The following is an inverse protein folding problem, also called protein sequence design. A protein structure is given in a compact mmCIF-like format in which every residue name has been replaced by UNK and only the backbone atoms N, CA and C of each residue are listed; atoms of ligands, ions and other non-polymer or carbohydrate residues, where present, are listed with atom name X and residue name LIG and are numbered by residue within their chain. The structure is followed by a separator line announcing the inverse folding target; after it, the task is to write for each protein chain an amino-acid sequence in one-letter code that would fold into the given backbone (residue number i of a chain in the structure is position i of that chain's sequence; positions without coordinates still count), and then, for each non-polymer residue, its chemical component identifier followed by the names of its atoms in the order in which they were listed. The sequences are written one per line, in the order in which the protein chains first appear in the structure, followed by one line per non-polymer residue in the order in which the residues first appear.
data_IF_742996336149
#
_entry.id   IF_742996336149
#
_cell.length_a   1.000
_cell.length_b   1.000
_cell.length_c   1.000
_cell.angle_alpha   90.00
_cell.angle_beta   90.00
_cell.angle_gamma   90.00
#
_symmetry.space_group_name_H-M   'P 1'
#
loop_
_entity.id
_entity.type
_entity.pdbx_description
1 polymer ?
#
# COMPACT_ATOMS: atom_id res chain seq x y z
N UNK A 1 -3.28 21.59 1.75
CA UNK A 1 -3.47 20.83 2.66
C UNK A 1 -4.16 19.83 1.56
N UNK A 2 -3.95 18.62 1.81
CA UNK A 2 -4.57 16.96 1.23
C UNK A 2 -5.38 16.57 1.78
N UNK A 3 -6.80 16.93 0.97
CA UNK A 3 -7.75 16.16 1.68
C UNK A 3 -8.21 14.68 1.17
N UNK A 4 -9.05 13.99 1.66
CA UNK A 4 -9.77 12.55 1.13
C UNK A 4 -10.41 13.06 -0.27
N UNK A 5 -10.30 14.16 -0.51
CA UNK A 5 -11.63 14.51 -1.57
C UNK A 5 -10.46 14.55 -3.02
N UNK A 6 -9.22 15.36 -2.66
CA UNK A 6 -7.56 15.31 -3.48
C UNK A 6 -7.44 13.83 -3.81
N UNK A 7 -7.43 12.53 -2.59
CA UNK A 7 -7.10 11.30 -3.10
C UNK A 7 -7.62 10.42 -3.94
N UNK A 8 -9.17 10.94 -3.62
CA UNK A 8 -10.21 10.25 -4.85
C UNK A 8 -10.21 10.64 -5.68
N UNK A 9 -9.88 12.28 -6.27
CA UNK A 9 -9.80 12.91 -7.37
C UNK A 9 -8.68 12.77 -8.64
N UNK A 10 -7.74 11.58 -7.59
CA UNK A 10 -6.22 11.39 -8.23
C UNK A 10 -6.64 9.89 -8.13
N UNK A 11 -7.40 9.52 -7.58
CA UNK A 11 -7.44 7.72 -7.62
C UNK A 11 -8.23 7.49 -9.53
N UNK A 12 -9.43 8.64 -8.85
CA UNK A 12 -10.24 8.51 -10.69
C UNK A 12 -9.32 8.57 -11.82
N UNK A 13 -8.70 9.74 -11.74
CA UNK A 13 -7.56 9.95 -13.11
C UNK A 13 -7.05 8.65 -13.04
N UNK A 14 -6.59 8.08 -12.14
CA UNK A 14 -5.29 6.90 -12.68
C UNK A 14 -6.14 5.65 -12.70
N UNK A 15 -7.39 5.70 -12.82
CA UNK A 15 -8.40 4.93 -13.14
C UNK A 15 -8.35 4.97 -14.50
N UNK A 16 -8.60 6.52 -15.11
CA UNK A 16 -8.92 6.53 -17.01
C UNK A 16 -7.73 6.16 -17.24
N UNK A 17 -6.48 6.16 -16.63
CA UNK A 17 -5.25 5.11 -17.34
C UNK A 17 -4.72 4.21 -16.97
N UNK A 18 -5.40 3.19 -16.64
CA UNK A 18 -5.62 1.97 -16.66
C UNK A 18 -4.90 1.67 -15.15
N UNK A 19 -4.35 2.64 -14.74
CA UNK A 19 -4.00 2.36 -13.48
C UNK A 19 -4.52 2.22 -12.54
N UNK A 20 -4.62 0.74 -11.26
CA UNK A 20 -5.16 0.34 -10.08
C UNK A 20 -4.39 0.29 -9.20
N UNK A 21 -3.31 1.10 -8.34
CA UNK A 21 -2.21 1.34 -7.88
C UNK A 21 -2.43 3.09 -7.22
N UNK A 22 -2.73 3.10 -6.37
CA UNK A 22 -1.89 4.38 -5.27
C UNK A 22 -1.50 4.57 -4.17
N UNK A 23 -0.35 5.04 -3.63
CA UNK A 23 0.26 4.99 -2.56
C UNK A 23 -0.10 6.69 -2.68
N UNK A 24 -0.19 6.52 -0.74
CA UNK A 24 -0.89 7.38 -0.17
C UNK A 24 0.58 7.25 0.62
N UNK A 25 1.04 8.80 0.84
CA UNK A 25 2.52 8.93 1.57
C UNK A 25 2.63 9.95 2.36
N UNK A 26 2.92 9.97 3.74
CA UNK A 26 3.09 10.84 4.53
C UNK A 26 3.74 10.27 5.99
N UNK A 27 4.59 11.14 6.61
CA UNK A 27 5.41 11.12 7.71
C UNK A 27 4.64 10.90 8.69
N UNK A 28 5.44 10.95 9.73
CA UNK A 28 4.58 10.98 11.53
C UNK A 28 3.32 12.05 11.81
N UNK A 29 2.35 11.84 12.09
CA UNK A 29 2.01 12.93 12.61
C UNK A 29 1.16 13.51 11.36
N UNK A 30 1.19 13.14 9.81
CA UNK A 30 1.11 14.08 8.68
C UNK A 30 -1.01 13.46 8.46
N UNK A 31 -1.36 12.79 8.40
CA UNK A 31 -2.56 13.07 9.05
C UNK A 31 -3.16 11.50 7.80
N UNK A 32 -2.27 11.02 7.58
CA UNK A 32 -2.11 9.76 6.11
C UNK A 32 -3.02 8.77 6.90
N UNK A 33 -3.06 8.81 7.75
CA UNK A 33 -4.27 6.96 7.99
C UNK A 33 -5.65 7.75 8.59
N UNK A 34 -5.70 8.54 9.01
CA UNK A 34 -7.08 9.71 9.18
C UNK A 34 -7.30 9.58 7.49
N UNK A 35 -6.55 10.18 6.43
CA UNK A 35 -7.87 10.58 5.56
C UNK A 35 -7.65 8.95 4.31
N UNK A 36 -6.85 8.25 4.80
CA UNK A 36 -6.85 6.99 4.53
C UNK A 36 -8.41 6.36 5.04
N UNK A 37 -8.62 6.65 6.21
CA UNK A 37 -10.45 5.71 6.86
C UNK A 37 -11.49 6.57 6.44
N UNK A 38 -11.31 7.90 6.39
CA UNK A 38 -11.95 8.88 5.66
C UNK A 38 -13.00 7.97 4.29
N UNK A 39 -11.65 7.44 3.32
CA UNK A 39 -12.42 7.21 1.93
C UNK A 39 -12.78 5.74 2.53
N UNK A 40 -12.49 5.10 2.86
CA UNK A 40 -13.98 4.00 3.91
C UNK A 40 -14.94 4.41 4.03
N UNK A 41 -15.56 5.47 4.47
CA UNK A 41 -16.72 6.10 3.73
C UNK A 41 -17.62 5.83 2.34
N UNK A 42 -17.10 5.64 0.92
CA UNK A 42 -17.18 5.76 0.04
C UNK A 42 -17.77 4.18 -0.53
N UNK A 43 -18.60 3.65 -0.91
CA UNK A 43 -19.47 2.83 -1.10
C UNK A 43 -18.62 1.51 -1.31
N UNK A 44 -18.50 0.24 -0.66
CA UNK A 44 -17.42 -0.18 -1.53
C UNK A 44 -15.78 -0.49 -1.21
N UNK A 45 -15.38 1.29 -0.36
CA UNK A 45 -14.04 1.29 -0.26
C UNK A 45 -14.02 0.55 1.10
N UNK A 46 -13.19 -0.20 1.71
CA UNK A 46 -12.53 -0.84 2.41
C UNK A 46 -11.46 -0.90 3.34
N UNK A 47 -11.05 -0.21 4.35
CA UNK A 47 -9.97 0.14 5.21
C UNK A 47 -9.50 -1.19 6.12
N UNK A 48 -8.30 -1.53 5.86
CA UNK A 48 -7.68 -2.68 6.40
C UNK A 48 -6.22 -2.11 6.72
N UNK A 49 -5.43 -3.07 7.24
CA UNK A 49 -3.93 -2.77 7.80
C UNK A 49 -3.19 -4.29 7.06
N UNK A 50 -2.16 -4.17 6.53
CA UNK A 50 -1.62 -5.00 5.90
C UNK A 50 -0.68 -5.79 6.75
N UNK A 51 -0.33 -5.69 8.05
CA UNK A 51 -0.11 -6.19 8.70
C UNK A 51 -1.16 -7.50 9.34
N UNK A 52 -2.53 -6.81 8.92
CA UNK A 52 -3.28 -8.45 9.32
C UNK A 52 -3.52 -8.82 8.28
N UNK A 53 -3.05 -8.81 7.12
CA UNK A 53 -3.10 -9.57 5.56
C UNK A 53 -2.58 -10.73 5.98
N UNK A 54 -1.14 -11.03 6.52
CA UNK A 54 -0.26 -12.32 6.54
C UNK A 54 -1.20 -13.08 8.31
N UNK A 55 -0.94 -14.13 7.32
CA UNK A 55 -1.63 -14.75 8.96
C UNK A 55 -0.05 -15.06 9.67
N UNK A 56 -0.61 -15.12 11.19
CA UNK A 56 0.50 -15.12 12.07
C UNK A 56 1.94 -16.26 11.73
N UNK A 57 1.58 -17.61 11.19
CA UNK A 57 2.27 -18.57 10.78
C UNK A 57 3.57 -17.88 9.86
N UNK A 58 2.95 -16.76 9.16
CA UNK A 58 3.59 -16.46 7.98
C UNK A 58 4.97 -16.95 8.19
N UNK A 59 5.61 -16.39 9.16
CA UNK A 59 6.99 -16.75 9.50
C UNK A 59 7.71 -18.08 9.50
N UNK A 60 6.95 -18.96 9.77
CA UNK A 60 7.10 -20.40 9.50
C UNK A 60 7.37 -21.28 8.61
N UNK A 61 7.03 -20.13 7.25
CA UNK A 61 7.23 -20.67 5.82
C UNK A 61 8.16 -20.55 5.71
N UNK A 62 8.57 -21.79 4.79
CA UNK A 62 9.49 -22.10 4.38
C UNK A 62 10.06 -20.42 3.42
N UNK A 63 11.43 -20.05 3.86
CA UNK A 63 12.13 -18.44 3.31
C UNK A 63 11.99 -18.34 1.78
N UNK A 64 12.40 -19.29 0.81
CA UNK A 64 11.94 -19.30 -0.48
C UNK A 64 10.65 -19.45 -0.88
N UNK A 65 9.29 -19.96 0.09
CA UNK A 65 8.15 -20.07 -0.35
C UNK A 65 7.28 -19.02 -0.04
N UNK A 66 8.07 -17.70 0.62
CA UNK A 66 7.36 -16.41 1.12
C UNK A 66 6.81 -15.75 0.47
N UNK A 67 7.60 -15.32 -0.77
CA UNK A 67 6.61 -14.45 -2.25
C UNK A 67 5.53 -14.65 -2.09
N UNK A 68 5.49 -16.50 -2.70
CA UNK A 68 4.62 -16.74 -3.26
C UNK A 68 2.85 -17.03 -2.30
N UNK A 69 3.20 -17.40 -1.13
CA UNK A 69 2.35 -17.59 0.53
C UNK A 69 2.09 -15.70 0.67
N UNK A 70 2.64 -15.03 0.59
CA UNK A 70 2.35 -13.82 0.73
C UNK A 70 1.14 -12.98 -0.18
N UNK A 71 1.92 -13.29 -1.52
CA UNK A 71 0.65 -13.37 -2.72
C UNK A 71 -0.97 -13.75 -2.35
N UNK A 72 -0.80 -15.30 -2.32
CA UNK A 72 -1.41 -16.00 -1.72
C UNK A 72 -2.78 -15.67 -0.63
N UNK A 73 -2.09 -14.92 0.51
CA UNK A 73 -2.33 -15.10 1.52
C UNK A 73 -3.33 -13.38 1.35
N UNK A 74 -2.42 -12.34 0.82
CA UNK A 74 -2.88 -11.15 0.48
C UNK A 74 -3.93 -11.59 -0.67
N UNK A 75 -3.86 -12.51 -1.57
CA UNK A 75 -5.07 -12.35 -2.55
C UNK A 75 -6.56 -12.96 -1.83
N UNK A 76 -6.14 -14.10 -0.69
CA UNK A 76 -6.94 -14.69 -0.14
C UNK A 76 -8.00 -14.04 0.62
N UNK A 77 -7.37 -12.47 1.35
CA UNK A 77 -7.80 -11.83 2.38
C UNK A 77 -8.45 -10.60 1.66
N UNK A 78 -7.88 -10.22 0.38
CA UNK A 78 -8.59 -9.07 -0.28
C UNK A 78 -10.21 -9.93 -1.18
N UNK A 79 -9.95 -10.68 -1.14
CA UNK A 79 -11.35 -11.79 -1.82
C UNK A 79 -11.96 -11.93 -0.63
N UNK A 80 -11.55 -11.62 0.29
CA UNK A 80 -12.86 -12.35 1.06
C UNK A 80 -13.14 -10.61 1.89
N UNK A 81 -12.47 -9.35 1.54
CA UNK A 81 -13.43 -8.49 1.77
C UNK A 81 -14.15 -7.83 0.67
N UNK A 82 -13.97 -8.37 -0.97
CA UNK A 82 -14.82 -8.17 -1.51
C UNK A 82 -14.79 -6.39 -1.66
N UNK A 83 -14.02 -6.17 -1.43
CA UNK A 83 -13.96 -4.35 -1.58
C UNK A 83 -13.50 -3.93 -3.28
N UNK A 84 -14.66 -2.74 -3.37
CA UNK A 84 -14.53 -2.08 -5.19
C UNK A 84 -13.22 -1.50 -4.51
N UNK A 85 -12.83 -0.82 -3.52
CA UNK A 85 -11.07 -0.67 -3.56
C UNK A 85 -10.57 -0.92 -2.19
N UNK A 86 -9.61 -1.22 -1.95
CA UNK A 86 -9.01 -1.56 -0.63
C UNK A 86 -8.06 -0.73 -0.58
N UNK A 87 -8.27 -0.29 0.48
CA UNK A 87 -7.46 0.92 1.25
C UNK A 87 -6.41 0.33 2.46
N UNK A 88 -4.90 -0.41 1.84
CA UNK A 88 -4.44 -0.81 2.84
C UNK A 88 -3.06 0.29 3.18
N UNK A 89 -3.63 0.27 4.64
CA UNK A 89 -2.45 1.04 5.54
C UNK A 89 -1.19 0.34 5.84
N UNK A 90 -0.35 1.29 6.16
CA UNK A 90 0.89 0.31 6.92
C UNK A 90 1.56 -0.17 6.13
N UNK A 91 1.53 -0.71 4.89
CA UNK A 91 2.64 -1.64 4.37
C UNK A 91 4.13 -1.23 4.09
N UNK A 92 4.56 -0.91 4.81
CA UNK A 92 6.04 -0.74 5.68
C UNK A 92 6.40 -1.91 5.89
N UNK A 93 5.37 -2.61 6.29
CA UNK A 93 5.49 -3.90 7.35
C UNK A 93 5.80 -5.16 6.61
N UNK A 94 5.62 -5.03 5.16
CA UNK A 94 5.94 -6.11 3.73
C UNK A 94 7.06 -5.83 3.32
N UNK A 95 7.61 -4.80 3.74
CA UNK A 95 9.55 -4.42 3.28
C UNK A 95 10.61 -4.75 4.32
N UNK A 96 9.83 -5.56 5.22
CA UNK A 96 11.30 -6.31 6.51
C UNK A 96 11.76 -7.36 5.52
N UNK A 97 13.13 -7.13 5.87
CA UNK A 97 13.89 -8.04 5.41
C UNK A 97 13.49 -9.36 5.80
N UNK A 98 13.26 -9.88 7.08
CA UNK A 98 12.96 -11.45 7.61
C UNK A 98 11.71 -11.80 6.52
N UNK A 99 10.83 -10.87 6.08
CA UNK A 99 9.82 -11.74 5.35
C UNK A 99 10.20 -12.12 3.86
N UNK A 100 11.56 -11.45 3.47
CA UNK A 100 11.80 -12.09 2.56
C UNK A 100 10.70 -11.80 1.14
N UNK A 101 10.22 -10.96 0.76
CA UNK A 101 8.96 -10.35 -0.08
C UNK A 101 9.77 -9.66 -0.87
N UNK A 102 9.19 -9.80 -2.47
CA UNK A 102 9.55 -8.48 -2.86
C UNK A 102 8.57 -7.61 -3.23
N UNK A 103 7.77 -6.91 -2.10
CA UNK A 103 6.95 -6.14 -2.31
C UNK A 103 6.63 -4.86 -3.06
N UNK A 104 7.31 -4.57 -3.76
CA UNK A 104 6.75 -3.79 -5.15
C UNK A 104 6.90 -4.73 -6.25
N UNK A 105 6.92 -5.51 -6.22
CA UNK A 105 6.63 -6.51 -7.14
C UNK A 105 4.90 -7.24 -6.68
N UNK A 106 4.89 -7.37 -5.51
CA UNK A 106 4.16 -8.12 -4.71
C UNK A 106 2.75 -7.37 -4.60
N UNK A 107 2.79 -6.07 -4.93
CA UNK A 107 1.71 -5.04 -4.68
C UNK A 107 1.71 -4.67 -5.98
N UNK A 108 1.99 -4.87 -7.29
CA UNK A 108 1.82 -4.82 -8.61
C UNK A 108 1.37 -5.54 -8.96
N UNK A 109 1.23 -7.18 -8.57
CA UNK A 109 0.64 -8.41 -8.90
C UNK A 109 -0.69 -7.93 -7.97
N UNK A 110 -0.98 -8.09 -6.95
CA UNK A 110 -1.98 -7.37 -6.46
C UNK A 110 -3.02 -6.36 -6.98
N UNK A 111 -2.12 -5.84 -7.44
CA UNK A 111 -3.18 -4.68 -8.09
C UNK A 111 -3.94 -4.61 -9.65
N UNK A 112 -3.17 -6.30 -9.83
CA UNK A 112 -3.70 -6.04 -11.43
C UNK A 112 -5.26 -6.63 -10.94
N UNK A 113 -5.13 -8.06 -9.96
CA UNK A 113 -7.02 -8.55 -9.68
C UNK A 113 -7.41 -7.60 -8.36
N UNK A 114 -6.73 -6.54 -7.95
CA UNK A 114 -7.23 -6.03 -7.17
C UNK A 114 -7.43 -4.73 -6.53
N UNK A 115 -8.08 -3.27 -6.71
CA UNK A 115 -7.66 -2.13 -6.72
C UNK A 115 -7.36 -1.76 -5.72
N UNK A 116 -6.59 -0.48 -5.23
CA UNK A 116 -5.43 -0.52 -4.05
C UNK A 116 -4.77 0.49 -3.86
N UNK A 117 -5.38 1.28 -2.59
CA UNK A 117 -4.78 2.43 -2.27
C UNK A 117 -4.30 1.82 -1.32
N UNK A 118 -3.10 2.02 -1.13
CA UNK A 118 -1.85 1.92 -0.17
C UNK A 118 -1.71 3.11 0.63
N UNK A 119 -1.00 3.15 1.81
CA UNK A 119 -0.67 3.57 2.63
C UNK A 119 0.58 3.43 3.20
N UNK A 120 1.61 4.08 3.20
CA UNK A 120 3.11 4.16 3.83
C UNK A 120 3.75 5.43 4.44
N UNK A 121 4.57 4.99 5.03
CA UNK A 121 5.27 6.31 6.29
C UNK A 121 6.50 6.28 5.05
N UNK A 122 6.58 7.41 4.71
CA UNK A 122 7.76 8.10 3.48
C UNK A 122 8.03 8.90 3.35
N UNK A 123 8.99 9.72 2.58
CA UNK A 123 8.92 10.50 1.79
C UNK A 123 9.11 10.30 -0.20
N UNK A 124 8.35 11.25 -0.89
CA UNK A 124 9.01 10.79 -2.51
C UNK A 124 9.49 12.15 -2.92
N UNK A 125 10.72 12.24 -3.62
CA UNK A 125 11.50 12.92 -4.05
C UNK A 125 11.34 13.55 -5.53
N UNK A 126 10.62 12.79 -5.94
CA UNK A 126 9.43 13.79 -7.54
C UNK A 126 10.31 11.78 -8.18
N UNK A 127 11.26 11.11 -7.87
CA UNK A 127 12.04 9.99 -8.26
C UNK A 127 11.77 8.55 -7.58
N UNK A 128 12.08 8.80 -6.58
CA UNK A 128 12.15 7.32 -5.97
C UNK A 128 11.15 7.88 -4.44
N UNK A 129 10.59 6.61 -4.17
CA UNK A 129 9.93 6.41 -2.57
C UNK A 129 11.00 6.00 -2.17
N UNK A 130 11.12 7.08 -0.79
CA UNK A 130 11.62 6.62 0.32
C UNK A 130 10.92 5.64 1.56
N UNK A 131 10.64 4.74 2.00
CA UNK A 131 10.22 4.00 3.10
C UNK A 131 11.03 4.36 4.41
N UNK A 132 10.32 4.56 5.64
CA UNK A 132 10.95 4.69 6.75
C UNK A 132 10.48 3.18 7.91
N UNK A 133 11.04 3.39 8.57
CA UNK A 133 11.16 1.98 9.69
C UNK A 133 11.70 1.97 10.49
N UNK A 134 11.02 2.31 11.91
CA UNK A 134 11.97 1.93 13.48
C UNK A 134 13.11 3.16 12.99
N UNK A 135 12.74 4.42 12.77
CA UNK A 135 13.50 5.66 12.73
C UNK A 135 14.17 5.72 12.19
N UNK A 136 14.30 4.88 11.06
CA UNK A 136 15.14 4.59 9.99
C UNK A 136 14.56 5.34 8.74
N UNK A 137 15.02 6.76 8.42
CA UNK A 137 14.54 7.63 7.50
C UNK A 137 14.32 7.13 6.11
N UNK A 138 15.53 6.05 5.81
CA UNK A 138 15.69 5.38 4.39
C UNK A 138 16.11 4.26 4.27
N UNK A 139 15.23 3.19 4.90
CA UNK A 139 14.67 2.53 5.33
C UNK A 139 14.74 1.09 4.08
N UNK A 140 14.24 1.66 3.05
CA UNK A 140 13.93 0.89 1.84
C UNK A 140 13.92 2.18 0.63
N UNK A 141 14.46 2.42 -0.47
CA UNK A 141 14.01 2.83 -1.56
C UNK A 141 13.97 2.20 -3.05
N UNK A 142 13.01 3.02 -3.74
CA UNK A 142 12.92 2.74 -5.06
C UNK A 142 12.39 3.29 -6.03
N UNK A 143 12.77 3.40 -7.42
CA UNK A 143 11.90 4.26 -8.03
C UNK A 143 10.50 3.82 -8.65
N UNK A 144 10.08 5.22 -8.70
CA UNK A 144 8.28 5.18 -9.38
C UNK A 144 8.19 5.67 -11.09
N UNK A 145 8.01 4.54 -11.28
CA UNK A 145 7.60 4.75 -12.84
C UNK A 145 6.73 5.44 -13.05
N UNK A 146 5.58 5.88 -12.62
CA UNK A 146 4.82 6.80 -13.03
C UNK A 146 4.29 7.97 -11.73
N UNK A 147 4.74 8.84 -11.42
CA UNK A 147 4.61 9.93 -10.38
C UNK A 147 3.50 9.96 -10.22
N UNK A 148 2.40 9.72 -11.11
CA UNK A 148 0.78 10.19 -10.64
C UNK A 148 0.31 9.27 -9.73
N UNK A 149 0.99 8.02 -9.22
CA UNK A 149 0.93 7.13 -8.47
C UNK A 149 1.36 7.33 -6.93
N UNK A 150 2.23 8.72 -6.77
CA UNK A 150 1.95 9.10 -5.33
C UNK A 150 1.35 10.44 -5.04
N UNK A 151 1.00 10.48 -4.18
CA UNK A 151 0.09 11.56 -3.50
C UNK A 151 0.40 11.30 -2.14
N UNK A 152 1.21 12.68 -1.49
CA UNK A 152 2.31 13.10 -0.82
C UNK A 152 1.11 14.14 0.41
N UNK A 153 1.14 12.93 1.82
CA UNK A 153 0.27 14.25 2.81
C UNK A 153 1.45 14.91 3.94
N UNK A 154 1.20 16.29 3.69
CA UNK A 154 1.92 16.68 4.52
C UNK A 154 1.61 16.97 5.96
#
# INVERSE_FOLDING_TARGET
MITAQDIKARWEELQEQGERILFVVGGPGSGKSRLIRELAEQDGWKYMEAKDLLEEEFLEVAHELRPQRAYDELSTSLKAYDAKVALIDGVNVLFAPILNLTPVELLKEISKEYPIIVGCRGRFDGTKLHLEHNNNPEYFSFEVENPQRIIVVE
#
